data_IF_634047263961
#
_entry.id   IF_634047263961
#
_cell.length_a   1.000
_cell.length_b   1.000
_cell.length_c   1.000
_cell.angle_alpha   90.00
_cell.angle_beta   90.00
_cell.angle_gamma   90.00
#
_symmetry.space_group_name_H-M   'P 1'
#
loop_
_entity.id
_entity.type
_entity.pdbx_description
1 polymer ?
#
# COMPACT_ATOMS: atom_id res chain seq x y z
N UNK A 1 -1.84 -7.78 28.46
CA UNK A 1 -0.59 -8.45 28.38
C UNK A 1 -0.44 -9.75 27.62
N UNK A 2 0.21 -10.15 26.44
CA UNK A 2 0.27 -11.45 25.34
C UNK A 2 -0.10 -12.70 26.54
N UNK A 3 -1.43 -13.77 26.35
CA UNK A 3 -0.96 -14.60 27.09
C UNK A 3 -0.41 -16.00 26.21
N UNK A 4 0.00 -16.56 26.71
CA UNK A 4 1.18 -18.24 26.38
C UNK A 4 0.13 -19.12 25.52
N UNK A 5 0.22 -19.68 24.64
CA UNK A 5 -0.82 -20.89 24.11
C UNK A 5 -0.46 -22.00 25.00
N UNK A 6 -1.11 -22.94 24.84
CA UNK A 6 -1.48 -24.21 25.19
C UNK A 6 -0.34 -24.56 25.93
N UNK A 7 0.68 -24.67 24.79
CA UNK A 7 2.96 -25.03 25.04
C UNK A 7 3.73 -24.17 25.93
N UNK A 8 2.60 -23.22 26.73
CA UNK A 8 3.95 -21.63 27.63
C UNK A 8 4.81 -21.58 26.29
N UNK A 9 4.15 -21.44 25.23
CA UNK A 9 4.88 -20.02 24.25
C UNK A 9 4.48 -19.28 24.04
N UNK A 10 4.96 -18.24 23.62
CA UNK A 10 4.66 -16.70 23.04
C UNK A 10 4.25 -16.26 21.58
N UNK A 11 3.46 -16.40 20.81
CA UNK A 11 3.22 -16.37 19.49
C UNK A 11 2.78 -15.23 19.09
N UNK A 12 3.12 -14.36 17.69
CA UNK A 12 2.80 -12.75 17.89
C UNK A 12 2.54 -13.71 16.35
N UNK A 13 1.21 -13.68 16.20
CA UNK A 13 0.23 -13.67 14.66
C UNK A 13 -0.49 -12.38 14.61
N UNK A 14 -0.24 -11.86 13.14
CA UNK A 14 -0.99 -10.51 12.53
C UNK A 14 -1.78 -11.18 12.31
N UNK A 15 -3.50 -10.36 12.78
CA UNK A 15 -4.36 -11.12 12.50
C UNK A 15 -5.01 -10.33 11.77
N UNK A 16 -5.22 -10.68 9.93
CA UNK A 16 -5.90 -10.64 9.32
C UNK A 16 -6.81 -10.60 8.66
N UNK A 17 -8.46 -9.91 8.04
CA UNK A 17 -9.24 -10.26 8.41
C UNK A 17 -9.11 -10.20 6.46
N UNK A 18 -10.13 -10.90 5.54
CA UNK A 18 -10.71 -10.65 3.96
C UNK A 18 -11.57 -9.61 4.25
N UNK A 19 -11.25 -8.22 3.97
CA UNK A 19 -12.19 -7.40 3.23
C UNK A 19 -11.76 -6.33 1.88
N UNK A 20 -12.51 -6.26 1.26
CA UNK A 20 -12.48 -5.41 0.23
C UNK A 20 -12.57 -3.80 0.64
N UNK A 21 -13.42 -3.56 1.68
CA UNK A 21 -13.36 -2.01 1.88
C UNK A 21 -12.52 -1.87 2.92
N UNK A 22 -11.49 -2.34 3.62
CA UNK A 22 -9.99 -1.94 4.02
C UNK A 22 -9.61 -3.09 4.57
N UNK A 23 -8.56 -3.40 3.78
CA UNK A 23 -7.37 -4.46 2.70
C UNK A 23 -6.40 -4.83 4.26
N UNK A 24 -6.02 -5.42 4.65
CA UNK A 24 -4.87 -5.86 5.46
C UNK A 24 -3.82 -4.91 5.71
N UNK A 25 -3.31 -4.43 6.74
CA UNK A 25 -2.07 -3.72 7.02
C UNK A 25 -1.23 -4.34 6.07
N UNK A 26 -0.94 -6.43 6.57
CA UNK A 26 0.66 -7.03 5.50
C UNK A 26 0.20 -6.95 4.33
N UNK A 27 -0.87 -6.65 3.54
CA UNK A 27 -1.16 -6.30 2.58
C UNK A 27 -0.92 -5.43 1.58
N UNK A 28 -0.76 -4.26 2.82
CA UNK A 28 -0.91 -2.94 2.36
C UNK A 28 0.60 -2.62 2.24
N UNK A 29 0.97 -3.12 3.17
CA UNK A 29 3.10 -2.91 3.73
C UNK A 29 3.54 -4.20 2.68
N UNK A 30 2.98 -5.03 2.23
CA UNK A 30 3.43 -6.22 1.14
C UNK A 30 3.54 -5.38 -0.05
N UNK A 31 2.39 -5.01 -0.79
CA UNK A 31 2.52 -4.06 -1.91
C UNK A 31 3.43 -2.68 -2.40
N UNK A 32 3.98 -2.00 -0.92
CA UNK A 32 4.30 -1.02 -0.79
C UNK A 32 6.07 -1.43 -0.62
N UNK A 33 6.37 -3.28 -0.43
CA UNK A 33 7.86 -3.57 -0.04
C UNK A 33 8.14 -2.80 1.36
N UNK A 34 6.96 -2.66 2.40
CA UNK A 34 7.41 -2.27 3.67
C UNK A 34 7.31 -3.63 4.37
N UNK A 35 8.03 -3.62 5.78
CA UNK A 35 8.29 -5.07 6.34
C UNK A 35 6.81 -5.06 6.98
N UNK A 36 6.51 -6.19 6.29
CA UNK A 36 4.47 -7.15 6.79
C UNK A 36 4.70 -8.40 7.33
N UNK A 37 5.82 -8.41 7.86
CA UNK A 37 5.95 -9.86 9.05
C UNK A 37 7.09 -9.37 10.10
N UNK A 38 7.04 -9.80 11.38
CA UNK A 38 7.85 -9.99 12.27
C UNK A 38 9.12 -9.65 12.28
N UNK A 39 9.45 -10.61 11.41
CA UNK A 39 11.17 -10.67 11.31
C UNK A 39 11.84 -9.43 10.22
N UNK A 40 11.04 -8.81 9.77
CA UNK A 40 11.12 -7.54 8.11
C UNK A 40 10.86 -6.44 9.42
N UNK A 41 10.31 -6.62 10.77
CA UNK A 41 10.18 -5.23 11.48
C UNK A 41 11.26 -5.49 12.71
N UNK A 42 11.85 -6.74 13.09
CA UNK A 42 12.86 -6.67 13.80
C UNK A 42 14.02 -5.80 12.66
N UNK A 43 14.09 -6.69 11.75
CA UNK A 43 15.55 -6.30 10.82
C UNK A 43 15.61 -5.16 10.83
N UNK A 44 14.17 -4.54 10.41
CA UNK A 44 14.28 -2.78 10.17
C UNK A 44 14.72 -1.96 11.46
N UNK A 45 13.83 -2.48 12.27
CA UNK A 45 14.43 -1.87 13.93
C UNK A 45 15.39 -1.96 14.21
N UNK A 46 16.27 -3.45 13.88
CA UNK A 46 17.71 -2.71 14.47
C UNK A 46 18.59 -2.48 13.88
N UNK A 47 18.43 -1.93 12.43
CA UNK A 47 19.08 -1.24 11.66
C UNK A 47 18.71 -0.17 11.61
N UNK A 48 17.39 0.53 12.12
CA UNK A 48 17.09 1.76 12.49
C UNK A 48 17.73 2.54 13.35
N UNK A 49 17.64 1.83 14.73
CA UNK A 49 17.92 2.10 16.04
C UNK A 49 19.80 1.56 16.75
N UNK A 50 20.24 1.21 15.36
CA UNK A 50 21.42 0.05 15.66
C UNK A 50 21.78 -0.66 16.56
N UNK A 51 20.60 -1.09 16.83
CA UNK A 51 20.75 -2.14 18.67
C UNK A 51 20.53 -3.30 17.84
N UNK A 52 21.23 -4.05 18.53
CA UNK A 52 20.74 -5.66 18.09
C UNK A 52 19.92 -6.44 18.96
N UNK A 53 18.65 -7.23 18.52
CA UNK A 53 18.31 -7.70 19.34
C UNK A 53 18.87 -9.33 19.77
N UNK A 54 19.06 -9.47 20.77
CA UNK A 54 20.12 -10.62 21.48
C UNK A 54 19.47 -11.85 21.40
N UNK A 55 18.54 -12.19 20.61
CA UNK A 55 17.94 -13.21 20.18
C UNK A 55 18.44 -14.26 18.82
N UNK A 56 18.19 -15.16 18.16
CA UNK A 56 18.65 -16.34 17.53
C UNK A 56 17.98 -15.73 16.03
N UNK A 57 18.34 -15.43 14.85
CA UNK A 57 17.31 -15.59 13.63
C UNK A 57 16.41 -16.90 13.75
N UNK A 58 16.72 -17.83 14.24
CA UNK A 58 15.75 -18.89 14.10
C UNK A 58 14.60 -18.76 15.25
N UNK A 59 14.92 -18.32 16.39
CA UNK A 59 13.96 -17.95 17.61
C UNK A 59 12.89 -16.94 16.59
N UNK A 60 13.62 -15.67 16.19
CA UNK A 60 12.67 -14.74 15.58
C UNK A 60 11.50 -15.29 14.13
N UNK A 61 12.27 -15.88 13.71
CA UNK A 61 11.44 -16.87 12.92
C UNK A 61 10.28 -17.63 13.16
N UNK A 62 10.52 -18.45 14.15
CA UNK A 62 9.77 -18.86 15.00
C UNK A 62 8.47 -18.35 15.41
N UNK A 63 8.48 -17.12 16.09
CA UNK A 63 7.77 -16.24 16.81
C UNK A 63 6.51 -16.26 16.42
N UNK A 64 6.47 -16.04 14.72
CA UNK A 64 5.33 -15.88 14.21
C UNK A 64 4.47 -17.10 14.06
N UNK A 65 4.98 -19.00 14.23
CA UNK A 65 4.18 -19.77 13.85
C UNK A 65 3.97 -21.04 15.40
N UNK A 66 5.56 -21.36 16.06
CA UNK A 66 5.68 -22.13 16.84
C UNK A 66 5.86 -21.39 17.92
N UNK A 67 5.79 -20.23 17.93
CA UNK A 67 6.19 -19.53 19.47
C UNK A 67 7.18 -19.45 20.54
N UNK A 68 7.92 -18.69 20.70
CA UNK A 68 9.17 -19.05 22.02
C UNK A 68 8.93 -18.79 23.20
N UNK A 69 9.81 -19.46 23.89
CA UNK A 69 9.72 -19.62 25.75
C UNK A 69 9.76 -18.13 26.39
N UNK A 70 9.16 -18.40 27.25
CA UNK A 70 9.11 -16.87 28.22
C UNK A 70 10.59 -16.71 28.13
N UNK A 71 11.81 -17.01 28.54
CA UNK A 71 12.81 -16.31 28.22
C UNK A 71 13.11 -15.34 27.05
N UNK A 72 13.03 -16.13 25.39
CA UNK A 72 13.26 -15.24 25.17
C UNK A 72 12.29 -14.06 24.49
N UNK A 73 10.85 -14.48 24.81
CA UNK A 73 10.15 -13.06 25.24
C UNK A 73 10.94 -12.36 25.84
N UNK A 74 11.16 -12.68 26.81
CA UNK A 74 11.56 -11.08 27.75
C UNK A 74 12.67 -10.19 26.93
N UNK A 75 13.39 -11.54 26.24
CA UNK A 75 14.45 -10.83 25.96
C UNK A 75 14.37 -9.86 24.91
N UNK A 76 13.22 -10.15 24.30
CA UNK A 76 12.81 -9.38 22.90
C UNK A 76 12.14 -7.60 24.02
N UNK A 77 11.12 -8.69 24.91
CA UNK A 77 10.24 -7.58 25.43
C UNK A 77 11.58 -6.21 26.15
N UNK A 78 12.52 -6.61 26.73
CA UNK A 78 13.64 -5.76 27.31
C UNK A 78 14.60 -4.94 26.25
N UNK A 79 14.65 -6.13 25.34
CA UNK A 79 15.32 -4.97 24.24
C UNK A 79 14.01 -3.62 23.25
N UNK A 80 12.96 -3.96 23.19
CA UNK A 80 12.40 -3.05 23.11
C UNK A 80 12.11 -1.79 24.09
N UNK A 81 12.34 -2.03 25.34
CA UNK A 81 11.81 -1.24 26.26
C UNK A 81 13.41 -0.26 26.27
N UNK A 82 14.26 -0.87 26.18
CA UNK A 82 15.66 -0.06 25.59
C UNK A 82 15.74 0.71 24.54
N UNK A 83 15.08 0.62 23.46
CA UNK A 83 15.27 1.35 22.58
C UNK A 83 14.81 2.57 23.20
N UNK A 84 15.52 4.00 22.12
CA UNK A 84 14.93 5.49 22.32
C UNK A 84 13.91 6.00 21.06
N UNK A 85 13.06 6.35 21.25
CA UNK A 85 12.48 6.69 22.49
C UNK A 85 11.78 4.94 22.52
N UNK A 86 11.64 5.16 24.42
CA UNK A 86 10.78 3.90 24.74
C UNK A 86 9.16 3.23 23.95
N UNK A 87 9.55 1.76 23.97
CA UNK A 87 8.34 1.45 23.69
C UNK A 87 7.06 1.73 24.75
N UNK A 88 7.31 2.42 25.91
CA UNK A 88 6.04 2.81 27.10
C UNK A 88 5.99 3.92 26.68
N UNK A 89 6.69 4.97 25.81
CA UNK A 89 5.78 6.21 25.64
C UNK A 89 5.19 6.24 24.07
N UNK A 90 5.45 5.31 23.82
CA UNK A 90 4.46 4.31 22.09
C UNK A 90 2.97 3.83 22.99
N UNK A 91 3.29 3.26 24.29
CA UNK A 91 1.85 2.38 24.68
C UNK A 91 0.81 3.28 25.16
N UNK A 92 0.03 3.16 24.65
CA UNK A 92 -0.92 3.73 24.70
C UNK A 92 -2.29 2.88 25.30
N UNK A 93 -3.02 2.50 26.29
CA UNK A 93 -4.07 1.74 26.99
C UNK A 93 -5.42 2.07 26.18
N UNK A 94 -6.19 3.20 25.88
CA UNK A 94 -7.18 3.51 24.78
C UNK A 94 -7.06 2.89 23.22
N UNK A 95 -5.75 3.05 22.78
CA UNK A 95 -5.50 1.96 21.65
C UNK A 95 -5.50 0.98 21.68
N UNK A 96 -5.05 0.50 22.78
CA UNK A 96 -5.05 -1.30 22.81
C UNK A 96 -6.66 -2.10 22.96
N UNK A 97 -7.31 -0.75 23.94
CA UNK A 97 -8.63 -1.08 24.04
C UNK A 97 -9.66 -0.81 22.49
N UNK A 98 -9.40 -0.13 21.66
CA UNK A 98 -9.55 0.23 20.31
C UNK A 98 -8.94 -0.83 19.59
N UNK A 99 -8.06 -1.28 19.07
CA UNK A 99 -7.38 -2.55 18.57
C UNK A 99 -8.30 -3.54 19.21
N UNK A 100 -8.54 -4.21 20.56
CA UNK A 100 -8.97 -5.28 21.09
C UNK A 100 -10.51 -5.19 20.22
N UNK A 101 -11.54 -4.62 20.94
CA UNK A 101 -12.56 -4.09 19.80
C UNK A 101 -12.66 -4.26 18.45
N UNK A 102 -11.87 -4.14 17.68
CA UNK A 102 -11.78 -4.09 16.42
C UNK A 102 -11.46 -5.68 15.83
N UNK A 103 -10.70 -5.75 16.63
CA UNK A 103 -9.96 -7.74 16.53
C UNK A 103 -11.39 -8.53 16.69
N UNK A 104 -12.06 -8.44 17.43
CA UNK A 104 -13.23 -8.94 18.26
C UNK A 104 -14.56 -9.19 17.13
N UNK A 105 -14.75 -7.75 16.50
CA UNK A 105 -15.67 -7.71 14.80
C UNK A 105 -15.58 -8.39 13.87
N UNK A 106 -13.98 -8.46 14.04
CA UNK A 106 -13.55 -9.28 12.84
C UNK A 106 -12.72 -7.73 11.50
N UNK A 107 -12.35 -6.61 11.99
CA UNK A 107 -11.78 -6.12 11.23
C UNK A 107 -10.64 -5.21 11.14
N UNK A 108 -9.82 -5.30 9.78
CA UNK A 108 -8.85 -4.93 9.87
C UNK A 108 -8.81 -3.48 10.54
N UNK A 109 -8.67 -2.56 11.18
CA UNK A 109 -8.55 -1.28 11.55
C UNK A 109 -8.01 -1.49 12.90
N UNK A 110 -7.55 -2.72 13.33
CA UNK A 110 -7.17 -2.62 14.34
C UNK A 110 -5.50 -2.20 14.21
N UNK A 111 -4.73 -2.64 13.01
CA UNK A 111 -3.37 -2.06 12.64
C UNK A 111 -3.50 -0.87 12.01
N UNK A 112 -4.15 -0.45 11.25
CA UNK A 112 -4.50 0.79 10.82
C UNK A 112 -4.56 1.66 12.35
N UNK A 113 -4.89 1.43 13.08
CA UNK A 113 -5.14 2.68 14.19
C UNK A 113 -3.75 2.62 15.26
N UNK A 114 -2.82 1.58 14.78
CA UNK A 114 -1.65 1.33 15.72
C UNK A 114 -0.47 1.96 14.46
N UNK A 115 -0.89 2.15 13.11
CA UNK A 115 -0.02 2.78 12.54
C UNK A 115 0.02 4.67 12.17
N UNK A 116 -1.96 4.81 12.57
CA UNK A 116 -1.62 6.18 12.70
C UNK A 116 -1.82 6.63 13.93
N UNK A 117 -1.72 6.10 15.27
CA UNK A 117 -0.97 6.39 16.33
C UNK A 117 0.65 6.53 16.78
N UNK A 118 1.20 5.79 15.92
CA UNK A 118 2.78 5.83 15.93
C UNK A 118 2.97 6.97 15.12
N UNK A 119 2.62 7.32 13.96
CA UNK A 119 2.65 8.53 13.15
C UNK A 119 2.41 9.61 13.82
N UNK A 120 1.14 10.00 14.55
CA UNK A 120 0.74 11.12 15.30
C UNK A 120 1.88 11.00 16.49
N UNK A 121 2.62 10.29 17.01
CA UNK A 121 3.20 10.12 18.05
C UNK A 121 4.62 10.80 17.59
N UNK A 122 4.96 10.22 16.68
CA UNK A 122 6.30 10.60 15.70
C UNK A 122 6.45 12.05 14.96
N UNK A 123 4.92 12.48 15.29
CA UNK A 123 4.95 14.27 14.85
C UNK A 123 5.30 14.77 15.95
N UNK A 124 4.30 14.65 16.82
CA UNK A 124 4.47 14.78 18.54
C UNK A 124 6.26 14.97 19.44
N UNK A 125 6.66 14.14 18.78
CA UNK A 125 7.78 13.85 19.17
C UNK A 125 8.85 14.90 18.28
N UNK A 126 9.11 14.34 16.85
CA UNK A 126 9.82 15.14 16.00
C UNK A 126 10.28 16.67 16.15
N UNK A 127 8.39 17.07 15.85
CA UNK A 127 8.11 18.34 15.30
C UNK A 127 8.06 18.07 14.07
N UNK A 128 8.21 17.23 13.39
CA UNK A 128 8.15 16.94 11.88
C UNK A 128 6.70 17.04 11.46
N UNK A 129 6.74 18.08 10.61
CA UNK A 129 5.06 17.96 9.49
C UNK A 129 6.38 17.24 8.07
N UNK A 130 5.22 16.62 8.21
CA UNK A 130 5.57 15.49 6.94
C UNK A 130 3.90 15.53 5.69
N UNK A 131 4.17 15.25 4.50
CA UNK A 131 3.51 14.55 3.54
C UNK A 131 2.24 13.75 3.59
N UNK A 132 2.53 12.86 4.56
CA UNK A 132 1.31 11.95 4.79
C UNK A 132 0.39 12.37 5.71
N UNK A 133 0.14 13.58 6.50
CA UNK A 133 -0.90 14.13 7.21
C UNK A 133 -2.40 13.71 7.01
N UNK A 134 -2.83 13.89 5.59
CA UNK A 134 -4.36 14.19 4.75
C UNK A 134 -4.14 12.41 4.89
N UNK A 135 -3.27 11.31 4.21
CA UNK A 135 -3.47 10.22 4.27
C UNK A 135 -3.79 9.12 5.65
N UNK A 136 -2.98 10.04 6.40
CA UNK A 136 -2.98 9.08 7.68
C UNK A 136 -4.41 10.03 8.24
N UNK A 137 -5.01 11.08 8.46
CA UNK A 137 -6.58 11.16 8.90
C UNK A 137 -7.51 10.18 7.94
N UNK A 138 -7.67 10.43 6.78
CA UNK A 138 -8.62 9.75 5.88
C UNK A 138 -8.03 8.08 6.44
N UNK A 139 -7.01 7.41 6.20
CA UNK A 139 -6.66 6.01 7.28
C UNK A 139 -7.72 6.13 8.58
N UNK A 140 -7.34 6.82 9.53
CA UNK A 140 -8.34 6.63 10.78
C UNK A 140 -9.78 7.10 10.36
N UNK A 141 -10.52 7.71 9.38
CA UNK A 141 -12.10 7.64 8.71
C UNK A 141 -12.47 6.31 8.28
N UNK A 142 -11.33 6.15 7.25
CA UNK A 142 -11.24 4.78 6.77
C UNK A 142 -11.74 3.68 7.82
N UNK A 143 -10.48 3.50 8.77
CA UNK A 143 -10.49 2.30 9.90
C UNK A 143 -12.10 2.64 10.41
N UNK A 144 -12.09 3.56 10.73
CA UNK A 144 -13.50 4.11 11.48
C UNK A 144 -14.41 3.64 10.85
N UNK A 145 -15.00 4.09 9.76
CA UNK A 145 -16.11 3.03 9.12
C UNK A 145 -16.27 1.71 8.81
N UNK A 146 -14.92 1.26 8.91
CA UNK A 146 -14.91 -0.33 8.78
C UNK A 146 -15.24 -0.85 9.82
N UNK A 147 -14.71 -0.13 11.20
CA UNK A 147 -15.22 -0.79 12.59
C UNK A 147 -16.33 -0.52 12.68
N UNK A 148 -17.23 0.25 12.21
CA UNK A 148 -17.93 0.61 12.82
C UNK A 148 -19.21 -0.27 11.75
N UNK A 149 -18.96 -0.42 10.68
CA UNK A 149 -19.71 -1.92 9.49
C UNK A 149 -19.89 -3.12 10.02
N UNK A 150 -18.46 -3.42 10.94
CA UNK A 150 -17.94 -4.67 10.96
C UNK A 150 -18.57 -5.22 12.42
N UNK A 151 -19.01 -3.72 13.39
CA UNK A 151 -19.52 -4.09 14.43
C UNK A 151 -20.57 -4.13 14.42
N UNK A 152 -21.25 -3.62 13.50
CA UNK A 152 -23.39 -3.75 13.55
C UNK A 152 -23.20 -4.98 12.38
N UNK A 153 -22.96 -5.43 11.57
CA UNK A 153 -22.70 -6.91 10.91
C UNK A 153 -22.77 -8.35 12.49
N UNK A 154 -21.70 -7.93 13.48
CA UNK A 154 -21.31 -8.65 13.79
C UNK A 154 -22.58 -8.41 15.53
N UNK A 155 -23.14 -7.16 15.43
CA UNK A 155 -24.02 -6.98 16.44
C UNK A 155 -25.61 -7.68 16.08
N UNK A 156 -25.74 -7.54 14.79
CA UNK A 156 -26.74 -7.76 13.81
C UNK A 156 -27.37 -9.69 13.75
N UNK A 157 -26.16 -10.03 13.62
CA UNK A 157 -25.20 -11.60 13.65
C UNK A 157 -25.74 -12.44 15.12
N UNK A 158 -25.23 -11.90 16.28
CA UNK A 158 -25.23 -11.63 17.38
C UNK A 158 -26.84 -11.68 18.07
N UNK A 159 -27.73 -11.13 17.61
CA UNK A 159 -29.45 -10.82 17.37
C UNK A 159 -30.32 -11.97 17.10
N UNK A 160 -29.67 -12.61 15.64
CA UNK A 160 -29.71 -13.34 15.14
C UNK A 160 -30.87 -12.74 13.86
N UNK A 161 -30.82 -11.77 13.59
CA UNK A 161 -31.21 -10.92 12.66
C UNK A 161 -30.81 -10.80 11.12
N UNK A 162 -29.53 -11.58 11.32
CA UNK A 162 -28.90 -11.89 10.09
C UNK A 162 -28.26 -13.08 9.94
N UNK A 163 -27.91 -13.89 9.11
CA UNK A 163 -27.26 -15.15 8.96
C UNK A 163 -25.73 -14.43 8.68
N UNK A 164 -24.68 -14.84 9.97
CA UNK A 164 -22.80 -13.93 9.62
C UNK A 164 -22.32 -14.99 8.15
N UNK A 165 -22.81 -16.06 8.12
CA UNK A 165 -22.75 -17.32 7.15
C UNK A 165 -23.33 -16.79 5.61
N UNK A 166 -24.21 -16.07 5.47
CA UNK A 166 -25.50 -15.88 4.29
C UNK A 166 -24.73 -14.58 3.81
N UNK A 167 -23.62 -14.98 2.38
CA UNK A 167 -23.47 -13.87 1.88
C UNK A 167 -24.56 -12.67 1.42
N UNK A 168 -25.61 -12.71 0.97
CA UNK A 168 -26.67 -12.14 1.23
C UNK A 168 -26.54 -11.26 1.81
N UNK A 169 -26.97 -11.78 3.42
CA UNK A 169 -27.20 -10.95 4.31
C UNK A 169 -26.06 -9.78 4.96
N UNK A 170 -24.95 -10.16 4.86
CA UNK A 170 -23.79 -9.31 4.60
C UNK A 170 -23.81 -8.32 4.09
N UNK A 171 -23.95 -8.79 2.36
CA UNK A 171 -23.64 -7.78 1.03
C UNK A 171 -25.05 -6.63 1.72
N UNK A 172 -26.38 -6.91 1.54
CA UNK A 172 -27.22 -6.05 2.14
C UNK A 172 -26.81 -4.82 2.92
N UNK A 173 -26.40 -5.24 4.37
CA UNK A 173 -25.51 -4.02 4.83
C UNK A 173 -24.56 -3.33 4.65
N UNK A 174 -23.73 -4.21 3.87
CA UNK A 174 -22.46 -3.31 3.01
C UNK A 174 -22.82 -2.37 2.06
N UNK A 175 -24.07 -2.40 1.07
CA UNK A 175 -24.47 -1.85 0.12
C UNK A 175 -24.44 -0.52 0.76
N UNK A 176 -25.25 0.07 1.68
CA UNK A 176 -25.34 1.30 2.20
C UNK A 176 -23.95 2.19 2.38
N UNK A 177 -23.29 1.16 2.86
CA UNK A 177 -21.70 1.52 3.38
C UNK A 177 -21.09 1.85 2.01
N UNK A 178 -21.14 1.10 1.04
CA UNK A 178 -20.45 1.21 0.02
C UNK A 178 -21.00 2.55 -0.53
N UNK A 179 -21.99 2.50 -0.66
CA UNK A 179 -22.80 4.31 -1.72
C UNK A 179 -22.30 5.31 -0.67
N UNK A 180 -22.18 5.11 0.51
CA UNK A 180 -21.92 6.28 1.36
C UNK A 180 -20.14 6.60 1.72
N UNK A 181 -19.71 5.66 1.64
CA UNK A 181 -18.28 5.77 1.59
C UNK A 181 -16.69 5.53 1.15
N UNK A 182 -17.72 5.16 -0.38
CA UNK A 182 -16.98 5.16 -1.02
C UNK A 182 -16.74 5.99 -2.78
N UNK A 183 -15.97 5.84 -4.00
CA UNK A 183 -16.33 6.10 -4.99
C UNK A 183 -16.50 5.28 -5.83
N UNK A 184 -16.96 3.93 -5.58
CA UNK A 184 -17.47 2.79 -6.54
C UNK A 184 -18.73 3.04 -7.41
N UNK A 185 -18.88 2.82 -8.79
CA UNK A 185 -20.01 3.44 -9.41
C UNK A 185 -20.59 2.62 -8.93
N UNK A 186 -21.95 3.19 -9.02
CA UNK A 186 -23.63 2.50 -8.41
C UNK A 186 -23.77 1.25 -9.47
N UNK A 187 -23.22 1.62 -10.73
CA UNK A 187 -23.95 0.23 -11.63
C UNK A 187 -22.79 -1.23 -11.79
N UNK A 188 -21.73 -0.94 -10.34
CA UNK A 188 -20.88 -1.97 -10.24
C UNK A 188 -21.20 -2.44 -8.69
N UNK A 189 -22.01 -1.92 -7.98
CA UNK A 189 -22.82 -2.26 -6.89
C UNK A 189 -23.99 -2.75 -7.15
N UNK A 190 -24.72 -2.28 -8.52
CA UNK A 190 -25.94 -3.13 -8.68
C UNK A 190 -25.54 -4.43 -9.54
N UNK A 191 -24.64 -4.91 -10.11
CA UNK A 191 -24.12 -6.54 -10.36
C UNK A 191 -23.84 -6.55 -9.40
N UNK A 192 -23.73 -6.61 -8.21
CA UNK A 192 -23.30 -7.38 -7.23
C UNK A 192 -24.62 -7.56 -6.41
N UNK A 193 -25.20 -6.26 -6.38
CA UNK A 193 -26.64 -6.52 -6.24
C UNK A 193 -27.85 -7.80 -6.65
N UNK A 194 -27.36 -7.78 -7.96
CA UNK A 194 -28.36 -9.17 -8.82
C UNK A 194 -27.31 -10.47 -8.38
N UNK A 195 -26.06 -10.42 -8.51
CA UNK A 195 -25.69 -11.66 -7.78
C UNK A 195 -26.10 -12.09 -6.60
N UNK A 196 -26.08 -11.26 -5.51
CA UNK A 196 -26.16 -11.50 -4.27
C UNK A 196 -27.46 -12.11 -4.22
N UNK A 197 -28.92 -11.67 -4.76
CA UNK A 197 -29.85 -11.46 -5.11
C UNK A 197 -30.73 -12.85 -6.06
N UNK A 198 -29.51 -13.19 -7.01
CA UNK A 198 -29.99 -14.42 -7.56
C UNK A 198 -29.69 -15.71 -7.17
N UNK A 199 -31.11 -16.47 -6.94
CA UNK A 199 -30.83 -17.67 -6.99
C UNK A 199 -30.08 -18.86 -7.81
N UNK A 200 -29.25 -18.55 -9.25
CA UNK A 200 -28.83 -19.35 -10.28
C UNK A 200 -27.27 -20.03 -9.26
N UNK A 201 -27.12 -21.12 -9.53
CA UNK A 201 -26.32 -22.10 -9.15
C UNK A 201 -25.28 -21.36 -10.02
N UNK A 202 -23.92 -21.61 -9.77
CA UNK A 202 -22.77 -21.29 -10.18
C UNK A 202 -22.55 -22.09 -11.54
N UNK A 203 -22.70 -23.14 -11.75
CA UNK A 203 -22.80 -23.67 -13.17
C UNK A 203 -23.45 -22.96 -14.35
N UNK A 204 -24.64 -22.37 -13.50
CA UNK A 204 -25.52 -21.43 -14.46
C UNK A 204 -25.15 -19.88 -14.89
N UNK A 205 -24.15 -19.30 -14.41
CA UNK A 205 -23.55 -18.29 -14.90
C UNK A 205 -22.58 -18.32 -16.03
N UNK A 206 -23.26 -17.34 -17.06
CA UNK A 206 -22.31 -17.34 -18.72
C UNK A 206 -20.71 -17.08 -18.14
N UNK A 207 -19.86 -16.84 -18.79
CA UNK A 207 -18.72 -16.82 -18.77
C UNK A 207 -18.53 -14.82 -18.68
N UNK A 208 -19.40 -13.74 -19.25
CA UNK A 208 -19.61 -12.99 -19.14
C UNK A 208 -20.32 -12.43 -18.14
N UNK A 209 -21.39 -12.46 -17.53
CA UNK A 209 -21.73 -12.83 -16.14
C UNK A 209 -20.40 -12.55 -15.27
N UNK A 210 -20.20 -13.81 -15.35
CA UNK A 210 -18.89 -14.18 -14.04
C UNK A 210 -17.08 -13.22 -14.19
N UNK A 211 -17.48 -12.79 -15.46
CA UNK A 211 -16.31 -11.54 -15.73
C UNK A 211 -17.03 -10.19 -15.01
N UNK A 212 -18.08 -9.81 -15.50
CA UNK A 212 -18.85 -8.73 -14.66
C UNK A 212 -18.87 -8.80 -13.31
N UNK A 213 -19.18 -9.94 -12.31
CA UNK A 213 -18.93 -10.17 -11.04
C UNK A 213 -17.59 -9.89 -10.60
N UNK A 214 -16.51 -10.48 -11.18
CA UNK A 214 -15.36 -10.13 -10.83
C UNK A 214 -14.81 -8.44 -11.21
N UNK A 215 -15.08 -8.22 -12.04
CA UNK A 215 -14.59 -6.78 -12.23
C UNK A 215 -15.44 -5.84 -11.28
N UNK A 216 -16.49 -5.94 -11.03
CA UNK A 216 -17.26 -5.44 -9.91
C UNK A 216 -16.97 -5.38 -8.44
N UNK A 217 -16.03 -6.80 -8.34
CA UNK A 217 -15.42 -6.97 -7.21
C UNK A 217 -13.84 -6.35 -6.78
N UNK A 218 -13.21 -6.00 -8.85
CA UNK A 218 -11.77 -5.52 -8.57
C UNK A 218 -12.20 -4.00 -8.38
N UNK A 219 -13.85 -3.41 -8.83
CA UNK A 219 -13.89 -1.48 -8.48
C UNK A 219 -13.86 -2.01 -7.04
N UNK A 220 -14.83 -3.01 -6.02
CA UNK A 220 -14.40 -2.98 -4.58
C UNK A 220 -13.22 -2.85 -3.95
N UNK A 221 -11.89 -3.93 -4.88
CA UNK A 221 -10.68 -4.12 -4.47
C UNK A 221 -9.96 -2.63 -4.37
N UNK A 222 -9.57 -2.22 -5.91
CA UNK A 222 -9.03 -0.88 -5.88
C UNK A 222 -9.74 0.57 -4.98
N UNK A 223 -10.88 0.38 -4.56
CA UNK A 223 -11.48 2.09 -4.45
C UNK A 223 -10.36 2.06 -2.84
N UNK A 224 -9.59 1.15 -2.22
CA UNK A 224 -9.32 1.45 -0.97
C UNK A 224 -7.72 2.08 -2.02
N UNK A 225 -7.09 1.50 -2.58
CA UNK A 225 -5.91 2.14 -3.55
C UNK A 225 -5.82 3.59 -4.04
N UNK A 226 -6.56 3.71 -4.77
CA UNK A 226 -7.20 5.02 -5.60
C UNK A 226 -6.99 6.07 -4.56
N UNK A 227 -8.45 6.04 -3.44
CA UNK A 227 -8.06 6.59 -2.32
C UNK A 227 -7.37 6.85 -1.39
N UNK A 228 -6.44 6.31 -1.35
CA UNK A 228 -4.87 6.50 -0.77
C UNK A 228 -3.49 7.14 -1.51
N UNK A 229 -3.78 6.64 -2.67
CA UNK A 229 -2.95 7.60 -3.22
C UNK A 229 -3.27 8.78 -4.03
N UNK A 230 -4.67 9.15 -3.89
CA UNK A 230 -4.87 10.65 -4.08
C UNK A 230 -4.64 10.96 -2.51
N UNK A 231 -5.53 10.63 -1.54
CA UNK A 231 -4.94 11.51 -0.46
C UNK A 231 -3.50 11.60 0.03
N UNK A 232 -2.30 10.77 -0.91
CA UNK A 232 -1.01 11.06 -0.56
C UNK A 232 -0.39 12.56 -1.70
N UNK A 233 -0.90 12.08 -2.80
CA UNK A 233 -0.84 13.15 -3.60
C UNK A 233 -1.16 14.57 -3.28
N UNK A 234 -2.36 14.52 -2.64
CA UNK A 234 -2.79 16.06 -2.12
C UNK A 234 -2.13 16.14 -0.82
N UNK A 235 -1.81 15.63 0.15
CA UNK A 235 -0.99 15.73 1.33
C UNK A 235 0.35 16.09 1.28
N UNK A 236 1.27 16.23 -0.30
CA UNK A 236 2.18 15.88 -0.70
C UNK A 236 2.12 17.23 -1.16
N UNK A 237 1.12 18.07 -2.05
CA UNK A 237 1.04 18.93 -2.47
C UNK A 237 0.83 20.26 -1.06
N UNK A 238 0.07 19.99 -0.39
CA UNK A 238 -0.26 20.85 0.78
C UNK A 238 1.17 20.88 1.48
N UNK A 239 2.27 20.02 1.75
CA UNK A 239 3.08 19.69 2.52
C UNK A 239 4.06 21.03 1.44
N UNK A 240 4.29 20.29 0.29
CA UNK A 240 5.13 21.70 -0.48
C UNK A 240 4.87 23.36 -0.30
N UNK A 241 3.51 23.36 -0.23
CA UNK A 241 2.32 24.56 -0.26
C UNK A 241 2.82 25.13 1.22
N UNK A 242 2.75 24.43 2.32
CA UNK A 242 3.95 25.01 3.49
C UNK A 242 5.35 25.52 3.70
N UNK A 243 6.13 24.80 2.82
CA UNK A 243 7.33 24.85 2.57
C UNK A 243 8.02 26.15 1.52
N UNK A 244 7.06 26.38 0.69
CA UNK A 244 7.38 27.58 -0.49
C UNK A 244 5.74 28.13 -0.60
N UNK A 245 5.53 29.30 -0.37
CA UNK A 245 4.53 30.23 -0.35
C UNK A 245 4.57 30.12 -2.22
N UNK A 246 5.47 29.91 -2.95
CA UNK A 246 4.90 30.79 -4.11
C UNK A 246 4.70 29.39 -5.06
N UNK A 247 4.42 28.36 -4.27
CA UNK A 247 3.44 26.72 -4.97
C UNK A 247 2.13 27.11 -4.67
N UNK A 248 1.15 28.13 -3.59
CA UNK A 248 0.11 27.93 -3.30
C UNK A 248 -0.74 28.04 -4.82
N UNK A 249 -0.41 28.91 -5.41
CA UNK A 249 -0.89 29.13 -6.59
C UNK A 249 -1.19 28.06 -7.96
N UNK A 250 -0.35 27.10 -7.76
CA UNK A 250 0.02 26.35 -8.67
C UNK A 250 -0.99 25.49 -8.57
N UNK A 251 -2.43 24.84 -9.42
CA UNK A 251 -2.77 23.37 -9.55
C UNK A 251 -1.78 22.55 -9.98
N UNK A 252 -1.57 21.67 -8.48
CA UNK A 252 -0.25 20.91 -8.89
C UNK A 252 -1.48 19.53 -9.40
N UNK A 253 -1.13 19.63 -10.86
CA UNK A 253 -1.12 17.96 -11.65
C UNK A 253 -0.69 17.21 -10.85
N UNK A 254 -1.64 16.02 -10.44
CA UNK A 254 -0.81 14.75 -10.16
C UNK A 254 -0.25 14.09 -10.92
N UNK A 255 0.70 13.89 -10.60
CA UNK A 255 1.75 12.90 -11.06
C UNK A 255 1.47 11.57 -11.29
N UNK A 256 0.52 11.19 -10.26
CA UNK A 256 0.20 9.76 -10.70
C UNK A 256 -0.67 9.67 -12.00
N UNK A 257 -1.60 10.78 -11.81
CA UNK A 257 -2.69 10.60 -13.21
C UNK A 257 -1.82 10.71 -14.17
N UNK A 258 -0.65 11.31 -14.49
CA UNK A 258 0.05 11.32 -15.81
C UNK A 258 0.86 9.89 -15.73
N UNK A 259 1.09 8.80 -15.00
CA UNK A 259 1.48 7.48 -14.88
C UNK A 259 0.69 6.48 -14.69
N UNK A 260 -0.92 6.93 -14.39
CA UNK A 260 -2.02 6.48 -15.00
C UNK A 260 -2.90 6.19 -16.32
N UNK A 261 -2.41 7.42 -16.80
CA UNK A 261 -2.99 7.64 -18.25
C UNK A 261 -2.15 6.98 -19.27
N UNK A 262 -0.72 7.38 -19.16
CA UNK A 262 0.41 6.43 -19.88
C UNK A 262 0.43 5.06 -19.91
N UNK A 263 0.18 4.61 -18.76
CA UNK A 263 -0.41 2.82 -18.71
C UNK A 263 -1.50 2.67 -19.29
N UNK A 264 -2.78 3.40 -19.12
CA UNK A 264 -3.75 3.03 -19.76
C UNK A 264 -3.69 3.17 -21.29
N UNK A 265 -3.13 4.38 -22.04
CA UNK A 265 -3.11 5.07 -23.58
C UNK A 265 -1.79 4.99 -24.23
N UNK A 266 -0.91 3.99 -23.50
CA UNK A 266 0.26 3.68 -24.25
C UNK A 266 0.36 1.83 -24.66
N UNK A 267 -0.03 1.66 -25.64
CA UNK A 267 0.89 -0.07 -26.42
C UNK A 267 2.04 -0.19 -26.19
N UNK A 268 3.37 0.73 -25.67
CA UNK A 268 4.28 0.44 -25.67
C UNK A 268 4.90 0.32 -23.78
N UNK A 269 4.09 0.47 -23.41
CA UNK A 269 3.70 -0.25 -21.90
C UNK A 269 3.86 -1.51 -21.35
N UNK A 270 4.70 -2.03 -20.42
CA UNK A 270 4.54 -3.31 -19.96
C UNK A 270 3.96 -2.98 -18.38
N UNK A 271 4.16 -1.93 -17.89
CA UNK A 271 3.49 -2.17 -16.36
C UNK A 271 3.71 -0.81 -15.72
N UNK A 272 2.48 -0.36 -14.68
CA UNK A 272 2.45 0.77 -14.17
C UNK A 272 3.95 1.21 -13.84
N UNK A 273 4.70 0.45 -13.36
CA UNK A 273 6.85 0.78 -13.44
C UNK A 273 7.26 1.51 -14.47
N UNK A 274 7.22 0.38 -15.36
CA UNK A 274 7.26 0.98 -16.61
C UNK A 274 7.05 2.55 -16.87
N UNK A 275 5.49 2.82 -16.82
CA UNK A 275 4.81 4.25 -17.11
C UNK A 275 5.48 5.23 -16.22
N UNK A 276 5.78 4.77 -14.61
CA UNK A 276 5.89 5.78 -13.59
C UNK A 276 7.65 6.33 -14.70
N UNK A 277 8.35 5.03 -15.12
CA UNK A 277 9.49 5.63 -15.57
C UNK A 277 9.30 6.26 -16.72
N UNK A 278 8.07 6.47 -17.15
CA UNK A 278 8.18 7.36 -18.83
C UNK A 278 7.67 8.38 -18.33
N UNK A 279 6.67 8.84 -17.06
CA UNK A 279 6.28 10.02 -16.63
C UNK A 279 7.28 10.63 -16.30
N UNK A 280 8.40 9.98 -15.30
CA UNK A 280 9.63 10.81 -14.85
C UNK A 280 10.65 11.13 -15.78
N UNK A 281 10.46 10.54 -16.90
CA UNK A 281 11.48 10.79 -17.89
C UNK A 281 11.26 11.49 -18.69
N UNK A 282 9.59 11.70 -19.27
CA UNK A 282 9.09 13.33 -19.42
C UNK A 282 9.10 14.39 -18.25
N UNK A 283 8.98 14.43 -17.42
CA UNK A 283 9.17 15.47 -16.10
C UNK A 283 10.98 15.67 -16.16
N UNK A 284 11.69 15.08 -16.25
CA UNK A 284 13.10 15.14 -16.16
C UNK A 284 13.34 16.34 -17.44
N UNK A 285 12.88 15.47 -18.64
CA UNK A 285 12.89 16.43 -19.90
C UNK A 285 12.07 17.70 -20.29
N UNK A 286 10.90 17.96 -19.58
CA UNK A 286 10.60 18.90 -19.38
C UNK A 286 11.17 20.20 -18.56
N UNK A 287 11.92 20.17 -17.46
CA UNK A 287 12.57 21.01 -16.64
C UNK A 287 14.49 21.37 -17.16
N UNK A 288 14.69 20.18 -17.84
CA UNK A 288 16.42 20.64 -18.28
C UNK A 288 16.42 20.76 -19.54
N UNK A 289 16.75 19.23 -19.87
CA UNK A 289 16.58 19.12 -21.78
C UNK A 289 16.08 17.54 -22.11
N UNK A 290 15.74 17.20 -22.83
CA UNK A 290 14.90 15.86 -23.38
C UNK A 290 16.31 15.06 -22.95
N UNK A 291 15.89 14.07 -22.04
CA UNK A 291 16.69 12.75 -22.03
C UNK A 291 16.32 11.33 -22.56
N UNK A 292 17.41 10.89 -22.55
CA UNK A 292 17.31 9.50 -23.58
C UNK A 292 17.39 8.35 -22.50
N UNK A 293 16.67 7.27 -22.89
CA UNK A 293 16.91 6.14 -22.14
C UNK A 293 18.33 6.04 -21.41
N UNK A 294 19.41 5.68 -22.41
CA UNK A 294 20.34 5.42 -21.94
C UNK A 294 21.28 6.71 -21.03
N UNK A 295 20.46 7.77 -21.50
CA UNK A 295 20.98 8.89 -19.76
C UNK A 295 20.28 8.10 -18.64
N UNK A 296 18.75 8.02 -18.50
CA UNK A 296 18.24 7.97 -17.29
C UNK A 296 18.92 6.47 -16.94
N UNK A 297 19.37 5.69 -17.87
CA UNK A 297 20.17 4.31 -17.35
C UNK A 297 21.43 4.13 -16.79
N UNK A 298 21.82 5.50 -16.69
CA UNK A 298 23.28 5.87 -16.26
C UNK A 298 23.13 6.37 -14.69
N UNK A 299 22.19 6.69 -14.48
CA UNK A 299 22.33 6.29 -12.81
C UNK A 299 21.79 5.54 -11.74
N UNK A 300 21.71 4.21 -12.96
CA UNK A 300 21.55 2.82 -11.81
C UNK A 300 22.96 2.27 -11.25
N UNK A 301 22.95 2.44 -10.19
CA UNK A 301 24.08 1.78 -9.86
C UNK A 301 24.59 0.58 -9.89
N UNK A 302 26.06 0.03 -10.06
CA UNK A 302 25.96 -1.00 -10.78
C UNK A 302 27.08 -1.71 -9.66
N UNK A 303 27.02 -2.74 -9.01
CA UNK A 303 28.00 -2.56 -7.73
C UNK A 303 29.25 -2.83 -8.10
N UNK A 304 30.82 -2.49 -7.26
CA UNK A 304 32.27 -2.74 -7.90
C UNK A 304 32.37 -4.39 -8.12
N UNK A 305 31.44 -5.55 -7.19
CA UNK A 305 31.78 -6.98 -7.95
C UNK A 305 31.04 -7.45 -9.06
N UNK A 306 30.40 -6.81 -9.77
CA UNK A 306 29.93 -6.94 -11.28
C UNK A 306 30.93 -6.12 -11.99
N UNK A 307 31.75 -4.69 -11.82
CA UNK A 307 32.56 -4.65 -12.20
C UNK A 307 33.63 -4.64 -12.98
N UNK A 308 34.12 -5.73 -11.67
CA UNK A 308 35.41 -6.55 -11.67
C UNK A 308 35.17 -7.92 -12.02
N UNK A 309 34.18 -8.03 -12.76
CA UNK A 309 34.24 -10.24 -12.69
C UNK A 309 34.74 -10.22 -14.54
N UNK A 310 35.57 -11.42 -14.20
CA UNK A 310 36.97 -11.30 -14.86
C UNK A 310 36.42 -11.57 -16.53
N UNK A 311 35.10 -11.88 -16.46
CA UNK A 311 35.11 -12.16 -18.20
C UNK A 311 33.78 -11.19 -18.69
N UNK A 312 33.67 -9.96 -18.19
CA UNK A 312 32.48 -9.16 -18.67
C UNK A 312 32.84 -7.76 -19.51
N UNK A 313 32.97 -8.13 -20.57
CA UNK A 313 33.64 -7.56 -22.31
C UNK A 313 32.52 -6.48 -22.31
N UNK A 314 31.40 -6.70 -21.37
CA UNK A 314 29.99 -5.45 -22.15
C UNK A 314 30.46 -4.12 -21.23
N UNK A 315 30.07 -2.56 -21.79
CA UNK A 315 30.68 -1.13 -21.69
C UNK A 315 29.82 -1.62 -19.97
N UNK A 316 30.18 -0.69 -19.29
CA UNK A 316 29.10 -0.26 -18.14
C UNK A 316 27.68 0.68 -18.49
N UNK A 317 27.80 1.34 -19.50
CA UNK A 317 26.67 2.29 -20.43
C UNK A 317 25.72 0.90 -20.82
N UNK A 318 26.27 -0.01 -21.77
CA UNK A 318 25.60 -1.12 -22.32
C UNK A 318 24.76 -2.17 -21.20
N UNK A 319 25.52 -1.71 -19.97
CA UNK A 319 24.71 -2.67 -18.67
C UNK A 319 23.66 -2.28 -18.13
N UNK A 320 24.03 -0.93 -17.73
CA UNK A 320 23.10 -0.10 -17.16
C UNK A 320 21.80 -0.12 -18.22
N UNK A 321 21.89 -0.09 -19.06
CA UNK A 321 20.68 -0.05 -20.34
C UNK A 321 20.09 -1.10 -20.87
N UNK A 322 20.66 -2.09 -20.35
CA UNK A 322 20.13 -3.89 -20.26
C UNK A 322 19.19 -4.05 -19.12
N UNK A 323 19.51 -3.22 -18.29
CA UNK A 323 19.07 -3.55 -16.68
C UNK A 323 17.64 -2.51 -17.00
N UNK A 324 17.71 -1.47 -17.41
CA UNK A 324 16.52 -0.49 -17.41
C UNK A 324 15.76 -1.44 -18.64
N UNK A 325 16.35 -1.66 -19.66
CA UNK A 325 15.42 -2.43 -20.38
C UNK A 325 14.99 -3.78 -19.60
N UNK A 326 15.09 -4.19 -18.69
CA UNK A 326 14.95 -5.58 -18.36
C UNK A 326 13.68 -4.61 -17.05
N UNK A 327 14.22 -4.25 -16.26
CA UNK A 327 12.92 -3.29 -15.36
C UNK A 327 12.05 -2.58 -15.91
N UNK A 328 11.93 -2.13 -17.14
CA UNK A 328 10.55 -1.64 -18.01
C UNK A 328 9.85 -2.86 -18.57
N UNK A 329 10.51 -4.29 -18.95
CA UNK A 329 10.08 -5.51 -18.79
C UNK A 329 9.48 -5.91 -18.03
N UNK A 330 9.33 -5.47 -16.72
CA UNK A 330 9.08 -6.57 -15.96
C UNK A 330 10.44 -7.35 -14.99
N UNK A 331 10.85 -7.47 -15.54
CA UNK A 331 12.06 -8.39 -15.54
C UNK A 331 13.13 -8.08 -14.42
N UNK A 332 13.69 -8.53 -13.81
CA UNK A 332 15.05 -8.38 -12.85
C UNK A 332 14.74 -7.07 -12.10
N UNK A 333 13.38 -6.55 -12.13
CA UNK A 333 13.39 -5.65 -10.97
C UNK A 333 14.41 -4.95 -9.85
N UNK A 334 14.53 -3.97 -9.56
CA UNK A 334 15.35 -3.35 -8.73
C UNK A 334 14.78 -3.65 -7.28
N UNK A 335 16.28 -4.37 -6.10
CA UNK A 335 15.75 -4.01 -4.98
C UNK A 335 15.19 -2.54 -4.31
N UNK A 336 14.67 -2.62 -3.62
CA UNK A 336 14.25 -1.17 -2.67
C UNK A 336 15.69 -0.26 -2.45
N UNK A 337 16.97 -0.75 -1.77
CA UNK A 337 17.92 -0.38 -1.70
C UNK A 337 18.69 0.50 -3.21
N UNK A 338 18.42 -0.33 -4.11
CA UNK A 338 18.86 -0.49 -5.46
C UNK A 338 18.12 0.59 -6.46
N UNK A 339 16.57 0.86 -5.82
CA UNK A 339 16.11 1.67 -6.49
C UNK A 339 16.05 2.97 -5.64
N UNK A 340 16.14 3.23 -4.23
CA UNK A 340 16.83 4.38 -3.40
C UNK A 340 17.74 4.97 -4.12
N UNK A 341 19.13 3.98 -4.06
CA UNK A 341 20.23 4.52 -4.83
C UNK A 341 20.02 5.20 -6.28
N UNK A 342 19.25 4.55 -6.68
CA UNK A 342 19.28 4.74 -8.46
C UNK A 342 18.22 6.36 -8.06
N UNK A 343 17.12 6.73 -7.25
CA UNK A 343 16.15 7.57 -7.15
C UNK A 343 17.23 9.22 -6.50
N UNK A 344 17.91 8.41 -5.64
CA UNK A 344 19.22 9.88 -5.44
C UNK A 344 19.77 10.33 -6.03
N UNK A 345 20.61 9.21 -7.06
CA UNK A 345 21.59 9.75 -7.77
C UNK A 345 20.76 10.76 -8.98
N UNK A 346 19.42 10.74 -9.68
CA UNK A 346 18.44 11.34 -10.09
C UNK A 346 18.30 12.66 -9.44
N UNK A 347 17.76 13.13 -8.42
CA UNK A 347 17.50 14.16 -8.03
C UNK A 347 19.18 15.13 -7.45
N UNK A 348 20.13 14.23 -7.17
CA UNK A 348 21.27 14.46 -6.84
C UNK A 348 21.89 15.42 -8.59
N UNK A 349 21.77 14.90 -9.32
CA UNK A 349 22.37 15.47 -10.94
C UNK A 349 21.43 16.01 -11.37
N UNK A 350 20.37 15.72 -11.79
CA UNK A 350 18.98 16.39 -12.74
C UNK A 350 18.46 17.28 -12.88
N UNK A 351 17.89 17.00 -11.27
CA UNK A 351 16.66 18.27 -11.16
C UNK A 351 16.58 18.09 -9.06
N UNK A 352 16.44 18.95 -8.88
CA UNK A 352 15.87 19.49 -7.26
C UNK A 352 14.42 18.60 -6.81
N UNK A 353 14.19 17.38 -7.19
CA UNK A 353 13.24 16.77 -6.92
C UNK A 353 13.53 15.97 -5.25
N UNK A 354 12.44 15.90 -4.77
CA UNK A 354 12.05 15.30 -3.56
C UNK A 354 12.07 13.85 -3.88
N UNK A 355 13.41 13.02 -3.11
CA UNK A 355 13.53 11.76 -3.63
C UNK A 355 13.18 10.72 -2.36
N UNK A 356 12.53 11.30 -1.04
CA UNK A 356 11.62 10.14 -0.98
C UNK A 356 9.77 10.47 -1.31
N UNK A 357 9.55 11.57 -2.18
CA UNK A 357 8.15 11.34 -2.87
C UNK A 357 8.57 10.58 -4.05
N UNK A 358 9.21 10.40 -4.71
CA UNK A 358 9.66 9.45 -6.06
C UNK A 358 9.59 8.24 -6.02
N UNK A 359 10.36 7.93 -5.08
CA UNK A 359 10.47 6.76 -4.21
C UNK A 359 9.09 6.19 -4.03
N UNK A 360 8.41 6.69 -3.23
CA UNK A 360 7.05 6.73 -2.70
C UNK A 360 6.35 6.17 -4.27
N UNK A 361 6.23 7.15 -4.92
CA UNK A 361 5.29 6.91 -6.40
C UNK A 361 5.98 5.43 -7.03
N UNK A 362 7.33 5.47 -7.28
CA UNK A 362 7.67 3.72 -7.37
C UNK A 362 6.84 2.55 -6.79
N UNK A 363 6.80 2.89 -5.51
CA UNK A 363 6.60 1.70 -4.67
C UNK A 363 5.25 1.56 -5.11
N UNK A 364 4.70 2.25 -4.96
CA UNK A 364 2.85 2.86 -5.87
C UNK A 364 2.91 1.49 -6.56
N UNK A 365 3.35 2.63 -7.65
CA UNK A 365 3.52 1.30 -9.03
C UNK A 365 3.65 0.00 -9.47
N UNK A 366 4.57 -0.26 -8.85
CA UNK A 366 5.29 -1.94 -8.24
C UNK A 366 3.94 -2.41 -7.47
N UNK A 367 3.41 -1.91 -6.45
CA UNK A 367 2.34 -2.52 -5.62
C UNK A 367 0.82 -2.61 -6.75
N UNK A 368 0.74 -1.57 -7.70
CA UNK A 368 -0.40 -1.35 -8.60
C UNK A 368 0.11 -3.16 -9.79
N UNK A 369 1.08 -3.03 -10.12
CA UNK A 369 1.79 -4.12 -10.90
C UNK A 369 1.54 -5.50 -10.08
N UNK A 370 1.97 -5.59 -9.18
CA UNK A 370 1.73 -6.74 -8.11
C UNK A 370 0.10 -6.91 -7.88
N UNK A 371 -0.60 -6.07 -7.79
CA UNK A 371 -2.05 -6.16 -7.26
C UNK A 371 -2.93 -6.62 -8.72
N UNK A 372 -2.71 -6.05 -9.48
CA UNK A 372 -2.86 -6.62 -11.43
C UNK A 372 -2.50 -7.71 -11.26
N UNK A 373 -1.69 -8.60 -11.35
CA UNK A 373 -0.75 -9.85 -11.43
C UNK A 373 -1.72 -10.75 -10.35
N UNK A 374 -1.91 -10.27 -9.38
CA UNK A 374 -2.28 -11.33 -8.23
C UNK A 374 -4.00 -11.50 -8.88
N UNK A 375 -4.47 -10.34 -9.18
CA UNK A 375 -5.54 -10.56 -9.50
C UNK A 375 -6.52 -11.49 -10.60
N UNK A 376 -5.01 -11.23 -11.79
CA UNK A 376 -5.15 -12.27 -12.84
C UNK A 376 -4.20 -13.88 -13.08
N UNK A 377 -3.10 -14.13 -11.89
CA UNK A 377 -3.72 -15.04 -11.64
C UNK A 377 -4.80 -16.04 -11.01
N UNK A 378 -6.20 -14.68 -10.04
CA UNK A 378 -7.07 -15.66 -9.40
C UNK A 378 -8.36 -15.84 -10.68
N UNK A 379 -8.16 -15.63 -11.85
CA UNK A 379 -8.92 -15.44 -12.62
C UNK A 379 -8.84 -15.96 -14.32
N UNK A 380 -7.69 -16.00 -14.62
CA UNK A 380 -6.60 -16.50 -15.91
C UNK A 380 -7.32 -15.91 -16.86
N UNK A 381 -7.94 -14.85 -16.97
CA UNK A 381 -8.62 -13.91 -18.18
C UNK A 381 -8.04 -12.72 -18.74
N UNK A 382 -7.74 -13.06 -19.56
CA UNK A 382 -6.63 -11.73 -20.59
C UNK A 382 -8.25 -10.78 -20.70
N UNK A 383 -9.30 -11.20 -20.42
CA UNK A 383 -10.51 -10.13 -20.74
C UNK A 383 -10.66 -9.09 -19.69
N UNK A 384 -10.40 -9.44 -18.59
CA UNK A 384 -9.86 -8.64 -18.00
C UNK A 384 -8.63 -7.09 -17.50
N UNK A 385 -7.76 -7.17 -18.69
CA UNK A 385 -7.02 -6.12 -18.96
C UNK A 385 -7.88 -5.06 -19.13
N UNK A 386 -9.00 -4.71 -19.94
CA UNK A 386 -9.86 -3.57 -19.86
C UNK A 386 -10.70 -3.22 -19.12
N UNK A 387 -10.80 -4.43 -18.34
CA UNK A 387 -11.58 -3.73 -16.74
C UNK A 387 -10.52 -3.24 -15.73
N UNK A 388 -9.57 -3.60 -15.93
CA UNK A 388 -8.36 -2.93 -14.63
C UNK A 388 -7.73 -1.61 -15.48
N UNK A 389 -8.01 -1.57 -16.67
CA UNK A 389 -8.07 -0.34 -17.82
C UNK A 389 -9.27 1.03 -17.05
N UNK A 390 -10.40 0.32 -17.00
CA UNK A 390 -11.51 1.18 -16.96
C UNK A 390 -11.61 1.74 -14.99
N UNK A 391 -10.97 0.67 -14.27
CA UNK A 391 -10.88 1.26 -13.38
C UNK A 391 -9.90 1.93 -12.33
N UNK A 392 -8.93 1.90 -12.94
CA UNK A 392 -7.22 2.50 -13.12
C UNK A 392 -7.48 4.06 -13.45
N UNK A 393 -8.34 4.01 -14.90
CA UNK A 393 -9.02 5.27 -15.50
C UNK A 393 -9.77 5.98 -14.58
N UNK A 394 -10.31 5.65 -13.58
CA UNK A 394 -10.90 6.40 -12.86
C UNK A 394 -10.43 7.58 -11.65
N UNK A 395 -9.33 6.86 -11.51
CA UNK A 395 -8.25 7.50 -10.40
C UNK A 395 -8.23 9.71 -10.43
N UNK A 396 -8.22 10.12 -11.62
CA UNK A 396 -8.15 11.60 -11.68
C UNK A 396 -10.01 12.10 -10.95
N UNK A 397 -10.76 11.24 -11.26
CA UNK A 397 -12.06 11.14 -10.17
C UNK A 397 -12.01 11.38 -8.65
N UNK A 398 -11.08 10.52 -8.36
CA UNK A 398 -11.00 9.99 -7.60
C UNK A 398 -9.50 11.52 -6.70
N UNK A 399 -8.90 11.66 -7.48
CA UNK A 399 -7.62 13.16 -6.99
C UNK A 399 -8.61 14.17 -6.87
N UNK A 400 -9.73 14.31 -7.97
CA UNK A 400 -10.54 15.64 -7.86
C UNK A 400 -11.69 15.99 -6.65
N UNK A 401 -12.08 14.21 -6.34
CA UNK A 401 -12.49 14.58 -5.17
C UNK A 401 -12.38 15.19 -3.67
N UNK A 402 -11.19 14.23 -3.63
CA UNK A 402 -10.61 14.10 -2.08
C UNK A 402 -9.79 15.68 -2.21
N UNK A 403 -9.23 16.11 -3.47
CA UNK A 403 -9.32 17.43 -3.41
C UNK A 403 -9.77 18.43 -3.22
N UNK A 404 -11.19 18.39 -3.72
CA UNK A 404 -12.54 19.67 -3.19
C UNK A 404 -12.46 19.09 -1.85
N UNK A 405 -13.14 17.87 -0.93
CA UNK A 405 -12.96 17.56 0.14
C UNK A 405 -11.94 18.24 1.18
N UNK A 406 -10.24 18.27 0.96
CA UNK A 406 -9.70 18.97 1.62
C UNK A 406 -9.63 20.51 1.76
N UNK A 407 -9.99 21.12 0.78
CA UNK A 407 -9.95 22.61 0.46
C UNK A 407 -11.48 22.99 0.94
N UNK A 408 -11.90 22.23 1.20
CA UNK A 408 -13.71 22.75 1.54
C UNK A 408 -13.63 22.17 3.42
N UNK A 409 -12.56 22.08 4.13
CA UNK A 409 -12.13 21.70 5.48
C UNK A 409 -11.18 23.00 6.09
N UNK A 410 -10.59 23.53 5.13
CA UNK A 410 -9.55 24.47 5.34
C UNK A 410 -10.50 25.40 5.49
#
# INVERSE_FOLDING_TARGET
>A
MLKPNEGNKYVFKIINFKSAYLPSYDEVAYLLHLPNNFRGIIDYAQSFYEAKLPVSKSSISTLSTKGIGRPTFKKIENWFLSLSPSIVHIFNPKLLKKNYKAVVVGSNASHFYSCVDSYKFSLRANKNDNELNVLMDWLEERSNADYLLMSEIHRKAKSEIIDKNDPKDIWLLQKTHWHAQSLVPSRQLEVLDEFFKSDKRRENYTFDEGLAIAGASYYLTFDFYLSAIANYEIGLQFYYERLDETCKDKQYSSFFTGVLNTLIESDEVNSCFDAALIELKKFISSKIKPISWRQLASYIPIENSQLNAPESYEPLKDRQYKQLKDWRNGKNLPSFLKLERFVSAICEKLCDLDSSALLVYFRISRGIDTKIQVCFEQTESEKLIPIFNEIIGQYPAYFKYYSERENSAI
#
